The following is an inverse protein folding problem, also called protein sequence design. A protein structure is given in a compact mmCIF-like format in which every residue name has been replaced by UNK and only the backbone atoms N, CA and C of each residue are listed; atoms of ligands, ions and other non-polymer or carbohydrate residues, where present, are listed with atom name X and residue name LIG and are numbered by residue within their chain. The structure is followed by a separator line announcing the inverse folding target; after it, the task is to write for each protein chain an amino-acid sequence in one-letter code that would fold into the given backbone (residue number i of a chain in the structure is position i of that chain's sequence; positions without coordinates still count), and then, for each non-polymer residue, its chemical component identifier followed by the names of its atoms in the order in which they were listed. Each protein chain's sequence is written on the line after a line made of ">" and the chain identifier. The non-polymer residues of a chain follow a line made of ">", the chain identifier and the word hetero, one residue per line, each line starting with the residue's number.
data_IF_213111784393
#
_entry.id   IF_213111784393
#
_cell.length_a   1.000
_cell.length_b   1.000
_cell.length_c   1.000
_cell.angle_alpha   90.00
_cell.angle_beta   90.00
_cell.angle_gamma   90.00
#
_symmetry.space_group_name_H-M   'P 1'
#
loop_
_entity.id
_entity.type
_entity.pdbx_description
1 polymer ?
#
# COMPACT_ATOMS: atom_id res chain seq x y z
N UNK A 1 30.25 -2.08 -12.14
CA UNK A 1 30.36 -2.31 -10.46
C UNK A 1 28.31 -1.84 -10.23
N UNK A 2 27.60 -2.64 -10.62
CA UNK A 2 26.34 -1.98 -9.75
C UNK A 2 26.14 -1.71 -8.53
N UNK A 3 26.41 -0.36 -8.34
CA UNK A 3 26.20 0.06 -7.24
C UNK A 3 25.05 -0.26 -6.51
N UNK A 4 24.99 -1.15 -5.26
CA UNK A 4 23.66 -1.70 -4.44
C UNK A 4 23.12 -0.15 -3.94
N UNK A 5 23.04 0.41 -4.68
CA UNK A 5 21.74 1.84 -3.93
C UNK A 5 20.55 0.73 -2.96
N UNK A 6 20.77 0.58 -1.25
CA UNK A 6 20.32 0.75 -0.81
C UNK A 6 18.59 0.63 -1.31
N UNK A 7 17.32 -0.67 -1.26
CA UNK A 7 16.03 -0.08 -1.36
C UNK A 7 15.43 0.29 -0.29
N UNK A 8 14.38 1.10 -0.98
CA UNK A 8 13.51 1.61 0.18
C UNK A 8 13.27 -0.15 0.87
N UNK A 9 12.77 -0.96 0.99
CA UNK A 9 12.39 -2.08 1.98
C UNK A 9 13.66 -2.08 2.72
N UNK A 10 14.78 -2.24 2.29
CA UNK A 10 16.16 -2.51 3.04
C UNK A 10 16.23 -1.71 4.26
N UNK A 11 15.81 -0.53 3.56
CA UNK A 11 16.32 0.79 4.63
C UNK A 11 15.47 0.57 5.67
N UNK A 12 13.85 0.46 5.80
CA UNK A 12 12.94 0.55 6.24
C UNK A 12 13.02 -0.41 7.31
N UNK A 13 13.24 -1.60 6.68
CA UNK A 13 13.47 -3.02 7.66
C UNK A 13 15.09 -2.61 8.89
N UNK A 14 15.35 -1.89 7.96
CA UNK A 14 16.95 -1.81 8.96
C UNK A 14 16.83 -0.96 10.18
N UNK A 15 15.83 0.48 9.67
CA UNK A 15 15.81 1.26 10.30
C UNK A 15 14.45 1.01 11.68
N UNK A 16 13.83 -0.07 11.33
CA UNK A 16 12.31 -0.24 11.69
C UNK A 16 12.26 -1.87 12.99
N UNK A 17 12.45 -2.90 11.83
CA UNK A 17 12.63 -4.12 12.43
C UNK A 17 14.47 -4.11 13.49
N UNK A 18 15.28 -3.66 12.79
CA UNK A 18 16.75 -4.19 13.39
C UNK A 18 16.63 -4.51 14.76
N UNK A 19 16.49 -2.99 15.39
CA UNK A 19 16.46 -2.20 16.89
C UNK A 19 15.33 -2.78 17.63
N UNK A 20 14.08 -3.42 17.02
CA UNK A 20 13.00 -3.39 17.50
C UNK A 20 12.55 -4.78 18.64
N UNK A 21 13.44 -6.22 18.66
CA UNK A 21 13.46 -6.89 19.35
C UNK A 21 13.57 -6.61 20.92
N UNK A 22 12.53 -7.19 21.79
CA UNK A 22 13.22 -6.34 23.08
C UNK A 22 14.04 -6.92 23.89
N UNK A 23 14.76 -8.01 23.55
CA UNK A 23 16.39 -8.13 23.90
C UNK A 23 17.07 -7.77 23.59
N UNK A 24 17.00 -6.76 22.31
CA UNK A 24 17.72 -5.82 22.24
C UNK A 24 18.09 -4.70 22.67
N UNK A 25 16.77 -4.37 23.02
CA UNK A 25 16.34 -3.19 24.41
C UNK A 25 16.13 -2.89 25.50
N UNK A 26 16.09 -4.29 26.15
CA UNK A 26 16.23 -4.44 27.35
C UNK A 26 16.64 -6.22 27.80
N UNK A 27 17.50 -6.00 28.64
CA UNK A 27 17.64 -7.82 29.19
C UNK A 27 16.35 -8.15 30.29
N UNK A 28 16.33 -9.52 30.35
CA UNK A 28 15.22 -10.08 31.32
C UNK A 28 15.93 -9.23 32.65
N UNK A 29 17.29 -9.49 32.87
CA UNK A 29 17.89 -9.08 33.91
C UNK A 29 17.77 -7.54 34.13
N UNK A 30 17.92 -6.48 33.31
CA UNK A 30 17.20 -5.20 33.50
C UNK A 30 15.81 -5.07 33.62
N UNK A 31 14.76 -6.01 33.15
CA UNK A 31 13.26 -5.42 33.02
C UNK A 31 13.02 -6.15 34.80
N UNK A 32 13.83 -7.10 35.06
CA UNK A 32 14.03 -7.51 36.94
C UNK A 32 14.04 -6.11 37.79
N UNK A 33 14.85 -5.87 37.02
CA UNK A 33 15.57 -4.52 38.16
C UNK A 33 14.02 -3.29 38.38
N UNK A 34 13.16 -3.50 37.41
CA UNK A 34 12.40 -2.25 37.46
C UNK A 34 11.25 -3.17 38.46
N UNK A 35 11.01 -4.04 39.07
CA UNK A 35 10.15 -4.87 40.52
C UNK A 35 10.73 -4.60 41.27
N UNK A 36 10.05 -4.27 42.59
CA UNK A 36 10.55 -4.40 44.12
C UNK A 36 11.33 -5.58 44.02
N UNK A 37 12.40 -5.74 45.03
CA UNK A 37 13.32 -6.62 45.36
C UNK A 37 12.79 -7.86 46.36
N UNK A 38 11.20 -7.84 46.66
CA UNK A 38 10.85 -8.74 46.97
C UNK A 38 10.03 -9.64 46.11
N UNK A 39 9.74 -9.24 44.61
CA UNK A 39 9.13 -9.62 43.62
C UNK A 39 10.53 -10.29 42.75
N UNK A 40 11.54 -9.85 42.69
CA UNK A 40 12.72 -10.03 41.51
C UNK A 40 12.88 -11.46 41.04
N UNK A 41 12.62 -12.31 41.92
CA UNK A 41 12.88 -13.61 42.20
C UNK A 41 11.70 -14.55 41.63
N UNK A 42 10.73 -13.74 41.18
CA UNK A 42 9.43 -14.70 41.00
C UNK A 42 9.67 -14.66 39.36
N UNK A 43 8.81 -16.20 39.42
CA UNK A 43 9.04 -16.62 37.73
C UNK A 43 8.17 -15.87 37.05
N UNK A 44 6.82 -15.32 37.60
CA UNK A 44 6.11 -14.72 37.13
C UNK A 44 7.05 -13.56 36.36
N UNK A 45 8.05 -12.54 36.70
CA UNK A 45 8.29 -11.92 35.95
C UNK A 45 8.64 -12.42 34.74
N UNK A 46 9.34 -13.46 34.68
CA UNK A 46 10.07 -14.44 33.41
C UNK A 46 8.80 -14.43 32.65
N UNK A 47 7.57 -14.99 33.41
CA UNK A 47 6.60 -14.86 32.18
C UNK A 47 6.09 -13.90 31.77
N UNK A 48 6.28 -13.33 32.24
CA UNK A 48 5.99 -11.62 31.99
C UNK A 48 6.51 -11.03 30.52
N UNK A 49 7.92 -11.33 31.11
CA UNK A 49 8.73 -11.15 30.20
C UNK A 49 8.68 -11.74 28.89
N UNK A 50 8.50 -12.87 29.04
CA UNK A 50 8.18 -13.54 27.54
C UNK A 50 7.03 -13.33 26.53
N UNK A 51 5.67 -13.08 27.23
CA UNK A 51 4.36 -12.51 26.97
C UNK A 51 4.96 -11.28 26.20
N UNK A 52 5.54 -10.12 26.82
CA UNK A 52 6.01 -9.10 26.24
C UNK A 52 6.76 -9.06 24.94
N UNK A 53 7.46 -10.14 24.70
CA UNK A 53 8.86 -10.37 23.75
C UNK A 53 7.73 -10.93 22.69
N UNK A 54 6.54 -11.99 22.96
CA UNK A 54 5.82 -12.47 22.31
C UNK A 54 5.19 -11.17 21.47
N UNK A 55 4.84 -10.43 22.23
CA UNK A 55 3.59 -9.32 21.87
C UNK A 55 4.21 -8.31 20.88
N UNK A 56 5.20 -7.85 21.21
CA UNK A 56 6.49 -7.18 19.91
C UNK A 56 7.04 -7.94 19.09
N UNK A 57 7.10 -9.30 19.37
CA UNK A 57 7.33 -9.95 17.69
C UNK A 57 6.08 -9.96 17.04
N UNK A 58 5.17 -10.23 17.33
CA UNK A 58 3.97 -10.37 16.67
C UNK A 58 3.81 -8.58 16.06
N UNK A 59 4.36 -7.25 16.13
CA UNK A 59 3.96 -6.12 16.20
C UNK A 59 5.14 -5.94 15.15
N UNK A 60 6.08 -6.59 15.41
CA UNK A 60 7.47 -7.02 13.98
C UNK A 60 6.89 -7.30 12.97
N UNK A 61 5.96 -8.21 13.37
CA UNK A 61 5.56 -9.31 12.13
C UNK A 61 4.73 -8.64 11.04
N UNK A 62 3.72 -7.58 12.01
CA UNK A 62 2.85 -7.20 11.35
C UNK A 62 3.36 -5.52 10.43
N UNK A 63 4.39 -4.72 11.18
CA UNK A 63 5.37 -4.11 10.25
C UNK A 63 5.93 -4.48 9.00
N UNK A 64 6.37 -5.46 9.07
CA UNK A 64 7.27 -6.24 8.10
C UNK A 64 6.37 -6.68 7.10
N UNK A 65 4.97 -6.66 7.10
CA UNK A 65 4.56 -6.64 6.24
C UNK A 65 3.97 -5.38 5.61
N UNK A 66 3.53 -4.71 6.30
CA UNK A 66 3.23 -3.53 6.35
C UNK A 66 4.45 -2.31 5.16
N UNK A 67 5.37 -2.74 5.49
CA UNK A 67 7.00 -2.20 5.02
C UNK A 67 6.86 -2.93 3.69
N UNK A 68 6.26 -3.82 3.00
CA UNK A 68 6.11 -4.60 1.81
C UNK A 68 5.11 -4.23 0.75
N UNK A 69 3.89 -3.93 1.59
CA UNK A 69 2.65 -2.84 1.16
C UNK A 69 3.33 -1.78 1.01
N UNK A 70 4.17 -0.82 1.46
CA UNK A 70 4.35 0.80 1.55
C UNK A 70 5.49 0.70 0.44
N UNK A 71 6.29 -0.68 0.08
CA UNK A 71 7.46 -0.28 -1.15
C UNK A 71 7.21 -0.61 -2.27
N UNK A 72 5.89 -1.53 -2.05
CA UNK A 72 4.81 -1.61 -3.50
C UNK A 72 4.44 -0.35 -3.86
N UNK A 73 3.72 0.57 -2.92
CA UNK A 73 2.95 1.52 -3.04
C UNK A 73 4.25 2.75 -3.32
N UNK A 74 5.16 2.85 -3.13
CA UNK A 74 5.81 4.02 -3.14
C UNK A 74 6.46 3.57 -4.92
N UNK A 75 6.62 2.27 -5.09
CA UNK A 75 7.03 1.84 -6.49
C UNK A 75 5.82 2.71 -7.41
N UNK A 76 4.86 2.33 -7.19
CA UNK A 76 3.67 2.82 -7.86
C UNK A 76 3.73 4.62 -8.04
N UNK A 77 3.78 5.45 -6.76
CA UNK A 77 3.85 6.70 -6.88
C UNK A 77 4.84 7.14 -7.82
N UNK A 78 6.31 6.85 -7.35
CA UNK A 78 7.42 6.95 -8.27
C UNK A 78 6.70 6.78 -9.91
N UNK A 79 6.25 5.86 -10.39
CA UNK A 79 5.76 5.83 -11.64
C UNK A 79 5.01 6.94 -12.19
N UNK A 80 4.16 7.14 -11.40
CA UNK A 80 2.98 8.35 -11.37
C UNK A 80 4.21 9.55 -11.28
N UNK A 81 4.22 9.81 -10.53
CA UNK A 81 5.61 11.41 -10.74
C UNK A 81 6.16 11.32 -11.70
N UNK A 82 7.14 10.09 -12.49
CA UNK A 82 7.36 10.05 -13.66
C UNK A 82 6.60 10.22 -15.09
N UNK A 83 5.68 9.53 -15.17
CA UNK A 83 4.31 9.90 -16.02
C UNK A 83 4.05 11.81 -16.13
N UNK A 84 3.79 12.04 -14.61
CA UNK A 84 3.57 13.29 -14.78
C UNK A 84 4.64 14.35 -14.98
N UNK A 85 5.47 14.20 -14.67
CA UNK A 85 6.89 14.48 -15.39
C UNK A 85 7.17 14.35 -16.66
N UNK A 86 7.00 13.60 -17.26
CA UNK A 86 7.35 13.37 -18.98
C UNK A 86 5.77 13.89 -19.64
N UNK A 87 4.60 14.10 -19.17
CA UNK A 87 3.82 14.35 -19.57
C UNK A 87 3.67 16.06 -19.52
N UNK A 88 4.20 16.97 -18.51
CA UNK A 88 4.24 17.70 -18.08
C UNK A 88 5.34 18.62 -19.04
N UNK A 89 6.82 17.66 -19.29
CA UNK A 89 7.37 17.98 -20.49
C UNK A 89 6.85 18.02 -21.65
N UNK A 90 6.37 16.85 -22.39
CA UNK A 90 5.66 16.85 -23.40
C UNK A 90 4.56 18.01 -23.60
N UNK A 91 3.71 18.37 -22.96
CA UNK A 91 2.88 20.00 -23.23
C UNK A 91 4.04 21.01 -22.83
N UNK A 92 4.72 20.96 -22.15
CA UNK A 92 6.00 22.31 -22.39
C UNK A 92 6.58 22.30 -24.32
N UNK A 93 6.67 21.17 -24.54
CA UNK A 93 7.29 20.97 -25.85
C UNK A 93 6.40 21.12 -27.03
N UNK A 94 5.03 20.94 -26.47
CA UNK A 94 4.03 21.08 -27.66
C UNK A 94 3.58 22.75 -27.42
N UNK A 95 3.77 23.18 -26.41
CA UNK A 95 3.67 24.32 -26.28
C UNK A 95 4.45 25.57 -26.86
N UNK A 96 6.04 25.18 -27.07
CA UNK A 96 6.88 25.77 -27.98
C UNK A 96 6.45 25.88 -29.44
N UNK A 97 6.54 27.41 -29.94
CA UNK A 97 6.76 27.14 -31.50
C UNK A 97 7.91 26.46 -32.08
N UNK A 98 8.35 26.28 -33.48
CA UNK A 98 8.91 26.00 -34.36
C UNK A 98 10.25 26.78 -34.47
N UNK A 99 9.33 27.86 -34.61
CA UNK A 99 10.64 29.41 -34.30
C UNK A 99 11.73 29.56 -33.30
N UNK A 100 10.73 28.78 -32.01
CA UNK A 100 11.35 29.00 -30.57
C UNK A 100 11.90 28.11 -30.45
N UNK A 101 11.70 26.93 -30.51
CA UNK A 101 12.77 25.69 -30.58
C UNK A 101 14.10 25.54 -31.39
N UNK A 102 13.97 26.22 -32.41
CA UNK A 102 15.10 26.74 -33.52
C UNK A 102 16.38 27.93 -32.88
N UNK A 103 15.46 28.91 -32.53
CA UNK A 103 16.34 30.16 -31.66
C UNK A 103 17.03 29.21 -31.13
N UNK A 104 16.67 28.53 -29.71
CA UNK A 104 17.15 28.24 -28.86
C UNK A 104 17.93 27.01 -28.48
N UNK A 105 18.16 26.47 -29.82
CA UNK A 105 18.99 25.60 -30.42
C UNK A 105 20.11 26.50 -30.90
N UNK A 106 20.20 27.06 -31.71
CA UNK A 106 21.44 28.36 -32.05
C UNK A 106 22.27 28.81 -30.82
N UNK A 107 21.42 29.51 -29.83
CA UNK A 107 21.69 30.12 -28.66
C UNK A 107 22.69 28.80 -27.48
N UNK A 108 21.98 27.60 -27.55
CA UNK A 108 22.81 26.54 -26.75
C UNK A 108 24.29 25.74 -27.29
N UNK A 109 25.09 25.96 -26.31
CA UNK A 109 26.39 25.17 -26.11
C UNK A 109 26.11 23.53 -26.49
N UNK A 110 27.09 22.80 -26.46
CA UNK A 110 26.75 22.06 -27.57
C UNK A 110 26.08 20.51 -26.58
N UNK A 111 26.65 20.97 -25.23
CA UNK A 111 26.68 20.18 -24.15
C UNK A 111 24.73 20.31 -23.46
N UNK A 112 24.37 21.57 -24.10
CA UNK A 112 23.11 22.09 -23.60
C UNK A 112 21.50 21.33 -24.54
N UNK A 113 21.99 21.39 -25.62
CA UNK A 113 21.13 20.13 -26.49
C UNK A 113 20.68 19.27 -26.58
N UNK A 114 21.46 18.36 -25.44
CA UNK A 114 21.08 16.80 -24.69
C UNK A 114 19.73 16.84 -24.26
N UNK A 115 19.35 18.07 -23.33
CA UNK A 115 18.84 18.12 -21.84
C UNK A 115 17.13 18.73 -22.35
N UNK A 116 16.76 19.01 -23.81
CA UNK A 116 15.93 19.67 -23.78
C UNK A 116 14.87 18.33 -25.01
N UNK A 117 15.53 17.41 -25.60
CA UNK A 117 14.85 16.67 -26.55
C UNK A 117 14.78 14.88 -25.72
N UNK A 118 15.37 15.10 -24.90
CA UNK A 118 15.53 14.14 -24.43
C UNK A 118 16.65 13.35 -25.30
N UNK A 119 17.24 12.05 -24.61
CA UNK A 119 18.43 11.38 -25.20
C UNK A 119 18.65 11.47 -26.81
N UNK A 120 19.44 11.78 -27.53
CA UNK A 120 19.26 12.50 -28.89
C UNK A 120 19.43 10.65 -29.38
N UNK A 121 18.65 10.35 -29.87
CA UNK A 121 19.19 9.17 -30.42
C UNK A 121 19.74 9.19 -31.52
N UNK A 122 20.59 7.85 -31.82
CA UNK A 122 21.65 8.06 -32.98
C UNK A 122 20.94 6.54 -33.69
N UNK A 123 21.26 6.61 -35.30
CA UNK A 123 21.06 5.78 -35.89
C UNK A 123 21.24 4.04 -35.03
N UNK A 124 22.14 3.74 -34.32
CA UNK A 124 21.93 2.35 -33.74
C UNK A 124 21.30 2.20 -32.33
N UNK A 125 21.03 3.49 -31.78
CA UNK A 125 20.24 3.47 -30.30
C UNK A 125 18.81 3.51 -30.44
N UNK A 126 18.35 3.94 -31.75
CA UNK A 126 16.64 4.14 -32.14
C UNK A 126 16.16 2.87 -31.71
N UNK A 127 16.98 2.02 -32.61
CA UNK A 127 16.09 0.49 -32.73
C UNK A 127 15.55 -0.43 -31.07
N UNK A 128 17.18 -0.32 -30.49
CA UNK A 128 16.47 -0.71 -29.44
C UNK A 128 15.70 0.01 -28.38
N UNK A 129 16.09 1.47 -28.28
CA UNK A 129 14.64 2.16 -27.53
C UNK A 129 13.52 2.24 -28.19
N UNK A 130 13.33 1.52 -29.35
CA UNK A 130 11.74 1.59 -29.87
C UNK A 130 11.59 0.02 -28.94
N UNK A 131 12.53 -0.74 -29.25
CA UNK A 131 11.82 -1.73 -28.59
C UNK A 131 11.71 -2.14 -27.01
N UNK A 132 12.86 -1.62 -26.64
CA UNK A 132 11.91 -1.32 -24.80
C UNK A 132 10.67 -1.01 -24.85
N UNK A 133 10.64 0.47 -25.97
CA UNK A 133 9.38 1.08 -25.55
C UNK A 133 8.20 0.18 -25.93
N UNK A 134 7.86 -0.75 -26.76
CA UNK A 134 7.27 -1.64 -27.15
C UNK A 134 6.72 -2.41 -26.11
N UNK A 135 8.30 -3.66 -25.44
CA UNK A 135 8.50 -4.50 -24.21
C UNK A 135 7.51 -3.70 -23.09
N UNK A 136 7.93 -2.15 -22.83
CA UNK A 136 7.53 -1.45 -21.71
C UNK A 136 6.06 -1.36 -21.60
N UNK A 137 5.24 -1.19 -23.29
CA UNK A 137 3.98 -0.89 -23.73
C UNK A 137 3.23 -2.31 -23.28
N UNK A 138 3.47 -3.33 -24.19
CA UNK A 138 3.21 -4.49 -23.61
C UNK A 138 2.65 -4.90 -22.27
N UNK A 139 3.46 -4.21 -21.33
CA UNK A 139 3.88 -4.68 -20.07
C UNK A 139 2.68 -3.93 -18.98
N UNK A 140 2.74 -2.26 -19.74
CA UNK A 140 1.43 -1.68 -18.78
C UNK A 140 0.30 -1.82 -19.69
N UNK A 141 -0.10 -2.68 -20.51
CA UNK A 141 -0.93 -3.24 -21.00
C UNK A 141 -1.53 -4.22 -20.08
N UNK A 142 -0.92 -5.24 -19.72
CA UNK A 142 -0.92 -6.28 -18.83
C UNK A 142 -1.43 -6.05 -17.64
N UNK A 143 -0.81 -4.71 -16.67
CA UNK A 143 -0.72 -4.09 -15.64
C UNK A 143 -2.08 -3.25 -15.54
N UNK A 144 -2.59 -3.20 -16.89
CA UNK A 144 -3.88 -2.19 -16.93
C UNK A 144 -5.27 -3.08 -17.35
N UNK A 145 -5.17 -4.16 -17.40
CA UNK A 145 -6.16 -5.52 -17.56
C UNK A 145 -6.24 -6.03 -16.57
N UNK A 146 -5.23 -5.89 -15.76
CA UNK A 146 -5.24 -6.68 -14.13
C UNK A 146 -6.14 -5.51 -13.41
N UNK A 147 -5.60 -4.29 -13.39
CA UNK A 147 -6.59 -3.52 -12.99
C UNK A 147 -7.76 -3.59 -12.78
N UNK A 148 -8.15 -3.45 -14.17
CA UNK A 148 -9.46 -3.46 -14.58
C UNK A 148 -10.34 -4.64 -14.68
N UNK A 149 -9.36 -5.66 -14.07
CA UNK A 149 -10.17 -6.86 -14.01
C UNK A 149 -10.86 -6.66 -12.27
N UNK A 150 -9.52 -6.11 -11.79
CA UNK A 150 -9.83 -6.21 -9.94
C UNK A 150 -10.93 -4.87 -9.78
N UNK A 151 -10.98 -4.24 -10.14
CA UNK A 151 -12.09 -2.66 -10.12
C UNK A 151 -13.12 -3.64 -10.83
N UNK A 152 -13.57 -4.21 -12.14
CA UNK A 152 -14.92 -4.90 -12.75
C UNK A 152 -15.13 -6.11 -11.24
N UNK A 153 -14.28 -6.87 -10.83
CA UNK A 153 -14.61 -7.48 -9.36
C UNK A 153 -15.32 -7.19 -8.02
N UNK A 154 -14.78 -6.05 -8.13
CA UNK A 154 -14.77 -4.93 -6.95
C UNK A 154 -16.53 -4.59 -7.35
N UNK A 155 -16.90 -3.92 -8.26
CA UNK A 155 -18.18 -3.55 -8.70
C UNK A 155 -19.18 -4.37 -9.16
N UNK A 156 -19.00 -6.18 -9.05
CA UNK A 156 -19.54 -7.12 -9.12
C UNK A 156 -19.92 -7.35 -7.94
N UNK A 157 -19.47 -7.35 -6.76
CA UNK A 157 -19.59 -7.71 -5.17
C UNK A 157 -20.36 -6.38 -4.59
N UNK A 158 -20.04 -5.48 -5.19
CA UNK A 158 -20.77 -4.32 -4.70
C UNK A 158 -22.50 -3.85 -5.14
N UNK A 159 -22.45 -4.38 -6.62
CA UNK A 159 -23.99 -4.26 -6.93
C UNK A 159 -24.49 -5.71 -6.56
N UNK A 160 -23.42 -6.75 -6.18
CA UNK A 160 -23.96 -8.19 -5.60
C UNK A 160 -24.54 -7.96 -4.42
N UNK A 161 -24.20 -6.99 -3.27
CA UNK A 161 -24.28 -6.76 -2.07
C UNK A 161 -25.33 -5.80 -1.55
N UNK A 162 -25.90 -4.77 -2.75
CA UNK A 162 -26.57 -3.77 -2.81
C UNK A 162 -27.63 -4.29 -3.57
N UNK A 163 -28.03 -5.67 -4.33
CA UNK A 163 -28.67 -6.20 -4.98
C UNK A 163 -29.58 -7.17 -3.73
N UNK A 164 -28.84 -7.66 -2.96
CA UNK A 164 -29.08 -8.63 -2.01
C UNK A 164 -30.01 -7.75 -0.66
N UNK A 165 -29.34 -6.04 -0.28
CA UNK A 165 -30.00 -5.36 0.25
C UNK A 165 -31.00 -5.43 -0.39
N UNK A 166 -31.27 -4.87 -1.40
CA UNK A 166 -33.02 -4.75 -2.51
C UNK A 166 -33.76 -5.22 -2.83
N UNK A 167 -33.67 -6.38 -2.75
CA UNK A 167 -34.47 -7.89 -2.65
C UNK A 167 -34.61 -8.72 -1.27
N UNK A 168 -33.55 -8.28 -0.69
CA UNK A 168 -34.58 -8.24 1.03
C UNK A 168 -33.96 -9.47 1.79
N UNK A 169 -32.05 -10.06 0.75
CA UNK A 169 -31.63 -10.91 1.55
C UNK A 169 -30.69 -10.44 2.88
N UNK A 170 -31.24 -9.82 4.16
CA UNK A 170 -30.60 -9.26 4.62
C UNK A 170 -29.00 -10.30 5.52
N UNK A 171 -28.02 -10.20 5.89
CA UNK A 171 -26.99 -11.04 5.97
C UNK A 171 -27.24 -11.47 7.57
N UNK A 172 -26.84 -13.04 7.57
CA UNK A 172 -27.11 -13.96 8.54
C UNK A 172 -26.44 -13.04 9.81
N UNK A 173 -27.04 -13.05 10.73
CA UNK A 173 -26.57 -13.05 12.14
C UNK A 173 -27.00 -13.83 12.92
N UNK A 174 -26.28 -15.23 12.97
CA UNK A 174 -26.49 -16.42 13.34
C UNK A 174 -26.93 -17.29 12.66
N UNK A 175 -27.70 -18.51 13.80
CA UNK A 175 -28.41 -19.39 12.59
C UNK A 175 -29.48 -19.05 11.88
N UNK A 176 -30.25 -18.26 12.11
CA UNK A 176 -31.52 -17.19 11.48
C UNK A 176 -31.36 -16.36 10.64
N UNK A 177 -32.05 -16.11 9.74
CA UNK A 177 -31.64 -14.76 8.77
C UNK A 177 -32.43 -13.45 9.62
N UNK A 178 -31.50 -12.57 9.69
CA UNK A 178 -31.93 -11.16 10.52
C UNK A 178 -32.92 -11.23 10.41
N UNK A 179 -33.49 -10.58 9.12
CA UNK A 179 -35.07 -10.38 9.44
C UNK A 179 -36.08 -11.21 10.21
N UNK A 180 -35.95 -12.64 9.74
CA UNK A 180 -37.17 -13.21 11.45
C UNK A 180 -36.79 -12.87 12.42
N UNK A 181 -35.33 -12.73 12.89
CA UNK A 181 -35.18 -12.99 14.37
C UNK A 181 -35.67 -11.05 14.71
N UNK A 182 -35.05 -9.94 13.99
CA UNK A 182 -36.02 -9.10 14.36
C UNK A 182 -37.62 -9.03 13.98
N UNK A 183 -38.13 -9.74 13.12
CA UNK A 183 -39.76 -9.80 13.01
C UNK A 183 -40.06 -10.51 14.25
N UNK A 184 -39.62 -11.61 14.73
CA UNK A 184 -40.05 -12.19 16.21
C UNK A 184 -39.75 -11.14 17.40
N UNK A 185 -38.85 -10.61 17.29
CA UNK A 185 -38.74 -9.54 18.35
C UNK A 185 -39.70 -7.64 18.64
N UNK A 186 -40.11 -7.78 17.32
CA UNK A 186 -41.29 -7.33 16.99
C UNK A 186 -42.20 -7.34 17.53
N UNK A 187 -42.36 -9.00 17.26
CA UNK A 187 -43.73 -9.28 18.05
C UNK A 187 -44.14 -9.53 18.99
N UNK A 188 -42.71 -10.03 20.23
CA UNK A 188 -42.55 -10.13 21.39
C UNK A 188 -42.96 -8.85 21.71
N UNK A 189 -42.37 -7.65 21.15
CA UNK A 189 -42.48 -6.07 22.17
C UNK A 189 -43.96 -5.87 21.67
N UNK A 190 -44.80 -6.15 20.67
CA UNK A 190 -46.02 -6.03 20.25
C UNK A 190 -46.75 -6.09 21.45
N UNK A 191 -46.97 -7.98 21.75
CA UNK A 191 -47.70 -8.69 22.29
C UNK A 191 -47.22 -8.02 23.90
N UNK A 192 -45.94 -7.39 24.55
CA UNK A 192 -45.71 -6.43 25.51
C UNK A 192 -46.71 -5.90 25.93
N UNK A 193 -46.61 -4.84 24.42
CA UNK A 193 -46.99 -3.54 24.32
C UNK A 193 -48.89 -3.80 24.50
N UNK A 194 -49.53 -4.62 24.14
CA UNK A 194 -50.66 -5.19 24.21
C UNK A 194 -51.21 -5.29 25.63
N UNK A 195 -50.11 -6.61 26.58
CA UNK A 195 -50.05 -6.85 27.83
C UNK A 195 -50.06 -5.79 28.88
N UNK A 196 -49.37 -4.52 28.30
CA UNK A 196 -49.65 -3.78 29.09
C UNK A 196 -50.31 -2.29 29.04
N UNK A 197 -51.56 -2.57 27.59
CA UNK A 197 -52.31 -1.46 27.73
C UNK A 197 -53.46 -2.07 28.30
N UNK A 198 -53.99 -0.99 29.79
CA UNK A 198 -54.96 -1.67 30.94
C UNK A 198 -56.37 -1.51 30.28
#
# INVERSE_FOLDING_TARGET
>A
MPENTPTESSILRAFLLVPAPLSVQISLEQFTEWFPAQYQSSEDIEVLYRILQNQIQQDIDEVGENIAAEAKRGKKQMREVKVSRATEHQARVESLDIQDIHMDMELRDETQRHSVLGEAHDQESIIPAMAAACKQLEQEIIDTEEAARVALQDIQATVGELSDLRYGRLPKTGNEPLGTDIVQRLHRLEKICRELEP
#
